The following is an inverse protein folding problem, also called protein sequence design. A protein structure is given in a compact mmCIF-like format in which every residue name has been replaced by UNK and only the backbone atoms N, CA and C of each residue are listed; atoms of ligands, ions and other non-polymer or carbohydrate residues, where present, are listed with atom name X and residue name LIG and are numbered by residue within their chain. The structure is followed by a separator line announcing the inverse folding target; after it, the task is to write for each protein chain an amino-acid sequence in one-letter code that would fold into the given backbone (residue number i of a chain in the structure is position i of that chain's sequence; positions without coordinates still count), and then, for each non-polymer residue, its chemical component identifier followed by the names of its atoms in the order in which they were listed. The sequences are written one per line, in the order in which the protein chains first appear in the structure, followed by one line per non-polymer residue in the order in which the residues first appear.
data_IF_449959890539
#
_entry.id   IF_449959890539
#
_cell.length_a   1.000
_cell.length_b   1.000
_cell.length_c   1.000
_cell.angle_alpha   90.00
_cell.angle_beta   90.00
_cell.angle_gamma   90.00
#
_symmetry.space_group_name_H-M   'P 1'
#
loop_
_entity.id
_entity.type
_entity.pdbx_description
1 polymer ?
#
# COMPACT_ATOMS: atom_id res chain seq x y z
N UNK A 1 6.92 33.05 -27.25
CA UNK A 1 6.09 33.13 -26.54
C UNK A 1 5.84 32.07 -25.42
N UNK A 2 5.76 32.91 -24.12
CA UNK A 2 4.93 31.70 -23.37
C UNK A 2 4.42 30.37 -23.63
N UNK A 3 4.78 29.31 -22.99
CA UNK A 3 4.68 27.93 -22.74
C UNK A 3 2.72 27.96 -23.06
N UNK A 4 1.94 27.23 -23.28
CA UNK A 4 0.93 26.81 -22.74
C UNK A 4 0.48 26.32 -21.11
N UNK A 5 -0.68 26.58 -20.68
CA UNK A 5 -0.40 26.02 -19.05
C UNK A 5 -2.31 25.37 -19.28
N UNK A 6 -2.16 24.14 -19.29
CA UNK A 6 -3.32 23.35 -19.57
C UNK A 6 -4.01 22.71 -18.03
N UNK A 7 -5.25 23.45 -17.99
CA UNK A 7 -6.25 23.03 -16.48
C UNK A 7 -6.56 21.53 -16.43
N UNK A 8 -6.34 20.31 -16.44
CA UNK A 8 -6.58 18.82 -16.12
C UNK A 8 -7.59 18.92 -15.08
N UNK A 9 -8.72 17.61 -14.95
CA UNK A 9 -9.24 17.24 -14.01
C UNK A 9 -9.13 16.31 -12.82
N UNK A 10 -8.54 14.95 -14.44
CA UNK A 10 -7.95 14.12 -13.65
C UNK A 10 -6.05 13.89 -13.95
N UNK A 11 -5.21 13.37 -13.03
CA UNK A 11 -4.04 13.66 -13.11
C UNK A 11 -3.78 12.12 -14.26
N UNK A 12 -4.37 11.07 -14.29
CA UNK A 12 -3.88 10.04 -14.71
C UNK A 12 -4.20 10.33 -16.33
N UNK A 13 -5.32 11.34 -17.12
CA UNK A 13 -5.05 11.92 -18.30
C UNK A 13 -4.06 12.31 -19.02
N UNK A 14 -3.21 12.55 -18.36
CA UNK A 14 -2.17 12.77 -19.27
C UNK A 14 -0.61 11.93 -18.76
N UNK A 15 0.65 12.27 -19.54
CA UNK A 15 1.49 11.39 -19.05
C UNK A 15 2.64 12.60 -18.70
N UNK A 16 3.08 13.36 -17.38
CA UNK A 16 4.16 14.33 -17.18
C UNK A 16 5.59 13.75 -16.99
N UNK A 17 6.02 14.52 -17.15
CA UNK A 17 7.89 13.99 -17.19
C UNK A 17 8.03 14.31 -15.58
N UNK A 18 7.36 14.88 -14.69
CA UNK A 18 7.36 14.90 -13.40
C UNK A 18 6.00 15.82 -12.87
N UNK A 19 5.39 14.99 -11.47
CA UNK A 19 4.84 15.43 -10.88
C UNK A 19 5.11 16.09 -10.02
N UNK A 20 4.50 17.59 -10.11
CA UNK A 20 4.96 18.41 -8.91
C UNK A 20 3.98 18.77 -7.65
N UNK A 21 4.09 18.81 -6.46
CA UNK A 21 3.72 19.08 -5.28
C UNK A 21 3.91 20.36 -5.04
N UNK A 22 3.77 21.67 -4.80
CA UNK A 22 4.17 23.10 -4.52
C UNK A 22 3.79 22.85 -2.90
N UNK A 23 2.75 22.16 -2.34
CA UNK A 23 2.47 22.39 -0.76
C UNK A 23 3.67 22.08 0.30
N UNK A 24 3.29 22.96 1.57
CA UNK A 24 4.08 22.62 2.43
C UNK A 24 5.07 21.04 2.72
N UNK A 25 6.45 21.00 3.33
CA UNK A 25 6.51 19.78 3.49
C UNK A 25 5.75 18.68 4.37
N UNK A 26 5.33 19.85 5.41
CA UNK A 26 3.95 18.45 5.85
C UNK A 26 2.67 18.15 6.04
N UNK A 27 2.28 19.12 4.56
CA UNK A 27 1.34 18.53 3.54
C UNK A 27 1.45 17.26 2.89
N UNK A 28 3.06 17.87 2.34
CA UNK A 28 3.24 16.56 1.16
C UNK A 28 3.72 15.17 2.50
N UNK A 29 4.02 15.30 3.13
CA UNK A 29 4.37 13.97 4.22
C UNK A 29 3.14 13.50 4.61
N UNK A 30 1.86 14.08 4.79
CA UNK A 30 0.51 13.09 5.31
C UNK A 30 0.54 12.58 3.76
N UNK A 31 0.19 13.17 2.91
CA UNK A 31 -0.46 12.42 1.83
C UNK A 31 -0.20 13.22 0.34
N UNK A 32 0.04 12.86 -0.67
CA UNK A 32 0.10 12.99 -1.78
C UNK A 32 0.41 12.61 -3.36
N UNK A 33 -0.05 12.77 -4.44
CA UNK A 33 0.17 12.24 -5.54
C UNK A 33 1.21 10.86 -5.64
N UNK A 34 1.31 9.33 -5.90
CA UNK A 34 2.06 8.62 -6.17
C UNK A 34 3.29 9.32 -7.05
N UNK A 35 4.51 9.30 -6.79
CA UNK A 35 5.50 9.55 -7.57
C UNK A 35 5.64 11.10 -7.76
N UNK A 36 5.26 11.99 -6.75
CA UNK A 36 5.04 13.20 -7.12
C UNK A 36 6.49 13.91 -6.20
N UNK A 37 7.25 14.73 -6.92
CA UNK A 37 8.23 15.31 -6.21
C UNK A 37 7.73 16.57 -5.63
N UNK A 38 7.71 16.96 -3.97
CA UNK A 38 7.68 17.84 -3.21
C UNK A 38 8.24 19.17 -3.58
N UNK A 39 8.04 20.44 -4.25
CA UNK A 39 8.74 21.66 -4.53
C UNK A 39 7.64 22.75 -3.70
N UNK A 40 8.08 23.18 -2.64
CA UNK A 40 6.96 23.75 -1.68
C UNK A 40 7.49 24.96 -1.75
N UNK A 41 6.78 25.67 -2.25
CA UNK A 41 6.43 27.45 -2.64
C UNK A 41 6.44 28.06 -0.75
N UNK A 42 5.97 27.30 0.22
CA UNK A 42 6.38 27.64 1.54
C UNK A 42 6.87 26.25 2.33
N UNK A 43 7.79 26.91 3.20
CA UNK A 43 7.97 25.68 3.88
C UNK A 43 6.95 25.53 4.69
N UNK A 44 7.25 24.62 5.58
CA UNK A 44 6.31 24.43 6.73
C UNK A 44 5.68 25.43 7.80
N UNK A 45 6.65 26.29 8.15
CA UNK A 45 6.89 27.47 8.99
C UNK A 45 6.18 28.61 8.54
N UNK A 46 6.47 28.89 7.12
CA UNK A 46 6.56 29.80 6.14
C UNK A 46 4.51 29.66 5.95
N UNK A 47 4.66 28.90 5.75
CA UNK A 47 2.87 27.62 5.54
C UNK A 47 2.30 28.53 6.83
N UNK A 48 2.62 28.07 8.00
CA UNK A 48 2.18 28.28 9.12
C UNK A 48 1.53 30.14 9.19
N UNK A 49 3.23 30.79 9.38
CA UNK A 49 2.52 32.32 9.22
C UNK A 49 1.70 33.13 8.21
N UNK A 50 2.13 32.58 6.99
CA UNK A 50 1.17 33.26 5.89
C UNK A 50 -0.27 33.15 6.37
N UNK A 51 -0.88 31.66 7.08
CA UNK A 51 -2.00 31.50 7.36
C UNK A 51 -2.65 32.17 8.40
N UNK A 52 -1.42 32.25 9.36
CA UNK A 52 -1.92 32.82 10.66
C UNK A 52 -2.14 34.86 10.09
N UNK A 53 -1.03 35.42 9.37
CA UNK A 53 -1.14 36.92 8.93
C UNK A 53 -2.68 37.13 8.06
N UNK A 54 -3.21 35.64 7.40
CA UNK A 54 -3.96 36.14 6.34
C UNK A 54 -5.37 36.23 7.40
N UNK A 55 -5.77 35.27 8.39
CA UNK A 55 -6.88 35.33 9.44
C UNK A 55 -6.81 36.43 10.29
N UNK A 56 -5.59 36.89 10.59
CA UNK A 56 -5.69 37.57 11.77
C UNK A 56 -5.21 39.18 11.82
N UNK A 57 -4.71 39.18 10.23
CA UNK A 57 -4.41 41.07 10.04
C UNK A 57 -4.90 41.35 8.62
N UNK A 58 -4.08 41.21 7.34
CA UNK A 58 -4.82 41.46 6.33
C UNK A 58 -4.43 40.67 4.89
N UNK A 59 -5.75 40.25 4.51
CA UNK A 59 -5.24 38.95 3.18
C UNK A 59 -4.14 40.11 2.21
N UNK A 60 -4.09 40.98 2.25
CA UNK A 60 -3.13 41.91 1.14
C UNK A 60 -1.60 42.04 2.39
N UNK A 61 -1.58 42.05 2.93
CA UNK A 61 -0.08 41.89 3.57
C UNK A 61 0.58 40.56 3.06
N UNK A 62 -0.31 39.25 4.00
CA UNK A 62 -0.30 37.93 3.73
C UNK A 62 0.32 37.93 2.07
N UNK A 63 -0.65 38.24 0.91
CA UNK A 63 0.11 38.30 -0.36
C UNK A 63 1.09 38.93 -0.12
N UNK A 64 0.88 39.97 -0.48
CA UNK A 64 2.70 40.66 -0.30
C UNK A 64 3.51 39.81 0.02
N UNK A 65 3.50 39.18 1.19
CA UNK A 65 4.42 38.56 2.22
C UNK A 65 4.78 37.61 1.33
N UNK A 66 4.30 36.85 0.97
CA UNK A 66 4.13 35.36 0.77
C UNK A 66 4.53 35.51 -1.00
N UNK A 67 4.26 36.73 -1.93
CA UNK A 67 4.95 36.61 -2.93
C UNK A 67 5.93 36.89 -3.01
N UNK A 68 6.77 37.46 -1.93
CA UNK A 68 8.73 37.50 -2.04
C UNK A 68 9.28 36.26 -1.63
N UNK A 69 8.23 35.07 0.07
CA UNK A 69 8.58 33.90 -0.09
C UNK A 69 8.69 33.15 -1.38
N UNK A 70 7.26 32.88 -1.60
CA UNK A 70 6.99 31.98 -3.64
C UNK A 70 7.98 32.61 -3.97
N UNK A 71 8.10 33.45 -4.59
CA UNK A 71 9.19 34.33 -5.64
C UNK A 71 10.76 33.24 -5.35
N UNK A 72 11.34 33.36 -4.15
CA UNK A 72 12.72 33.03 -3.74
C UNK A 72 12.45 31.37 -3.87
N UNK A 73 11.31 30.76 -3.13
CA UNK A 73 11.67 29.46 -2.82
C UNK A 73 11.50 29.06 -4.44
N UNK A 74 10.63 29.04 -5.79
CA UNK A 74 10.98 29.01 -6.74
C UNK A 74 12.03 29.27 -7.54
N UNK A 75 12.96 30.01 -7.21
CA UNK A 75 14.09 30.71 -7.43
C UNK A 75 15.13 29.50 -7.47
N UNK A 76 15.17 29.37 -5.94
CA UNK A 76 15.71 27.46 -5.65
C UNK A 76 15.10 26.46 -6.28
N UNK A 77 14.65 26.17 -6.46
CA UNK A 77 14.29 24.99 -7.41
C UNK A 77 14.25 24.90 -8.52
N UNK A 78 13.83 26.03 -9.65
CA UNK A 78 14.97 26.63 -10.34
C UNK A 78 16.67 25.94 -10.67
N UNK A 79 17.05 26.64 -9.65
CA UNK A 79 18.47 26.16 -9.98
C UNK A 79 18.66 24.79 -9.27
N UNK A 80 18.13 24.28 -8.77
CA UNK A 80 18.34 22.75 -8.08
C UNK A 80 17.46 21.34 -8.88
N UNK A 81 16.38 21.01 -8.13
CA UNK A 81 15.87 20.12 -9.12
C UNK A 81 15.25 19.85 -10.49
N UNK A 82 15.37 21.43 -10.99
CA UNK A 82 15.09 22.10 -12.42
C UNK A 82 16.03 22.16 -13.48
N UNK A 83 17.48 22.51 -12.53
CA UNK A 83 18.32 23.04 -13.31
C UNK A 83 18.59 22.07 -14.82
N UNK A 84 18.54 20.67 -14.35
CA UNK A 84 18.87 19.81 -15.73
C UNK A 84 18.10 19.47 -16.79
N UNK A 85 16.45 20.08 -16.46
CA UNK A 85 15.35 20.37 -17.31
C UNK A 85 15.77 20.51 -18.76
N UNK A 86 15.64 20.12 -19.78
CA UNK A 86 15.21 20.60 -20.93
C UNK A 86 14.15 21.09 -21.71
N UNK A 87 14.28 21.84 -23.11
CA UNK A 87 13.35 22.77 -23.35
C UNK A 87 11.93 21.46 -23.67
N UNK A 88 11.58 20.41 -23.70
CA UNK A 88 10.47 19.27 -23.66
C UNK A 88 9.88 19.20 -22.29
N UNK A 89 10.47 19.53 -21.55
CA UNK A 89 10.41 19.04 -20.10
C UNK A 89 8.40 19.61 -20.03
N UNK A 90 7.74 18.36 -19.25
CA UNK A 90 6.39 18.66 -19.25
C UNK A 90 6.19 18.39 -17.67
N UNK A 91 6.07 19.46 -16.63
CA UNK A 91 5.41 19.03 -15.34
C UNK A 91 4.08 19.00 -15.03
N UNK A 92 3.28 18.37 -14.58
CA UNK A 92 2.03 18.81 -13.65
C UNK A 92 2.30 19.03 -12.56
N UNK A 93 1.52 20.19 -12.16
CA UNK A 93 1.79 20.82 -11.04
C UNK A 93 0.59 20.95 -10.23
N UNK A 94 0.43 20.62 -8.88
CA UNK A 94 -0.78 20.85 -7.79
C UNK A 94 -0.19 21.42 -6.46
N UNK A 95 -1.25 21.91 -5.83
CA UNK A 95 -1.37 22.74 -4.74
C UNK A 95 -2.58 21.90 -4.13
N UNK A 96 -3.11 22.61 -2.74
CA UNK A 96 -4.10 22.00 -1.89
C UNK A 96 -5.27 22.06 -2.51
N UNK A 97 -5.85 23.08 -3.48
CA UNK A 97 -6.92 23.33 -4.18
C UNK A 97 -6.49 23.97 -5.79
N UNK A 98 -5.65 23.97 -6.11
CA UNK A 98 -5.56 24.16 -7.59
C UNK A 98 -5.48 25.71 -8.09
N UNK A 99 -5.00 26.48 -6.73
CA UNK A 99 -4.77 27.89 -6.81
C UNK A 99 -2.87 28.74 -7.24
N UNK A 100 -3.64 29.77 -6.01
CA UNK A 100 -2.09 30.57 -6.64
C UNK A 100 -0.85 29.87 -6.45
N UNK A 101 -0.67 29.37 -5.35
CA UNK A 101 0.36 28.41 -5.21
C UNK A 101 1.11 27.63 -6.41
N UNK A 102 0.34 26.92 -7.25
CA UNK A 102 0.73 26.11 -8.33
C UNK A 102 1.06 27.01 -9.36
N UNK A 103 -0.23 27.76 -9.98
CA UNK A 103 -0.50 28.34 -10.89
C UNK A 103 1.10 29.76 -10.64
N UNK A 104 1.88 30.03 -9.29
CA UNK A 104 2.99 30.86 -9.45
C UNK A 104 4.07 30.02 -10.15
N UNK A 105 4.21 28.77 -10.05
CA UNK A 105 5.21 28.10 -10.12
C UNK A 105 4.75 27.42 -12.17
N UNK A 106 3.80 27.40 -12.39
CA UNK A 106 3.30 27.24 -13.77
C UNK A 106 3.72 28.26 -14.54
N UNK A 107 3.26 29.72 -14.04
CA UNK A 107 3.44 31.01 -15.01
C UNK A 107 5.07 30.70 -15.28
N UNK A 108 5.92 30.42 -14.30
CA UNK A 108 7.31 30.79 -14.55
C UNK A 108 7.73 29.49 -15.62
N UNK A 109 7.27 28.08 -15.28
CA UNK A 109 7.58 27.38 -16.36
C UNK A 109 7.20 27.96 -17.71
N UNK A 110 6.16 28.17 -17.56
CA UNK A 110 5.44 28.57 -19.32
C UNK A 110 6.69 29.90 -19.70
N UNK A 111 6.97 30.69 -18.83
CA UNK A 111 7.92 32.15 -19.35
C UNK A 111 8.78 31.13 -19.68
N UNK A 112 9.73 30.01 -19.32
CA UNK A 112 10.77 29.15 -19.81
C UNK A 112 10.70 28.55 -21.07
N UNK A 113 9.37 28.58 -21.21
CA UNK A 113 9.01 27.42 -22.15
C UNK A 113 8.53 25.77 -22.09
N UNK A 114 8.18 25.83 -20.74
CA UNK A 114 7.97 24.40 -20.59
C UNK A 114 6.18 24.44 -20.71
N UNK A 115 5.47 23.34 -21.47
CA UNK A 115 4.07 23.45 -21.11
C UNK A 115 4.16 22.74 -19.96
N UNK A 116 3.11 23.16 -19.45
CA UNK A 116 2.72 22.83 -18.19
C UNK A 116 1.22 22.01 -17.64
N UNK A 117 1.02 21.14 -16.77
CA UNK A 117 -0.77 20.41 -16.79
C UNK A 117 -1.07 21.64 -15.28
N UNK A 118 -1.85 21.95 -15.08
CA UNK A 118 -2.11 22.20 -13.55
C UNK A 118 -3.59 21.56 -12.83
N UNK A 119 -3.21 20.75 -12.40
CA UNK A 119 -4.78 19.96 -11.58
C UNK A 119 -5.58 20.91 -11.07
N UNK A 120 -6.77 20.69 -11.81
CA UNK A 120 -8.16 21.87 -11.27
C UNK A 120 -8.13 21.25 -9.90
N UNK A 121 -8.53 21.89 -8.80
CA UNK A 121 -8.96 21.61 -7.38
C UNK A 121 -7.75 21.15 -6.85
N UNK A 122 -6.83 20.43 -7.66
CA UNK A 122 -5.48 20.12 -6.85
C UNK A 122 -5.57 19.11 -5.85
N UNK A 123 -5.08 18.73 -5.14
CA UNK A 123 -5.09 18.06 -4.08
C UNK A 123 -6.19 17.63 -3.64
N UNK A 124 -7.18 18.56 -3.24
CA UNK A 124 -8.37 18.25 -2.91
C UNK A 124 -9.44 17.51 -4.19
N UNK A 125 -9.25 17.47 -5.45
CA UNK A 125 -9.30 16.76 -6.27
C UNK A 125 -8.95 15.20 -6.28
N UNK A 126 -7.86 15.01 -5.89
CA UNK A 126 -6.80 14.18 -6.43
C UNK A 126 -7.20 13.39 -5.41
N UNK A 127 -7.54 13.64 -3.99
CA UNK A 127 -8.01 12.82 -2.76
C UNK A 127 -9.54 12.61 -2.80
N UNK A 128 -10.30 13.14 -3.62
CA UNK A 128 -11.45 12.64 -3.72
C UNK A 128 -11.82 11.31 -5.20
N UNK A 129 -10.76 11.35 -5.58
CA UNK A 129 -10.64 10.14 -6.90
C UNK A 129 -9.93 8.76 -6.28
N UNK A 130 -9.03 9.57 -5.21
CA UNK A 130 -8.95 8.06 -4.37
C UNK A 130 -10.04 7.63 -3.71
N UNK A 131 -10.68 8.16 -2.62
CA UNK A 131 -12.00 7.89 -2.05
C UNK A 131 -12.76 7.31 -3.39
N UNK A 132 -13.09 7.64 -4.38
CA UNK A 132 -14.11 7.26 -5.69
C UNK A 132 -13.44 5.98 -6.11
N UNK A 133 -12.19 5.56 -6.15
CA UNK A 133 -11.39 4.98 -6.84
C UNK A 133 -11.29 3.31 -5.48
N UNK A 134 -11.13 3.57 -4.35
CA UNK A 134 -11.30 2.50 -3.07
C UNK A 134 -12.60 2.04 -3.00
N UNK A 135 -13.71 2.89 -3.49
CA UNK A 135 -14.85 2.63 -3.42
C UNK A 135 -15.25 1.49 -4.60
N UNK A 136 -15.06 2.09 -5.71
CA UNK A 136 -15.12 1.24 -7.16
C UNK A 136 -14.71 -0.15 -7.00
N UNK A 137 -13.16 0.47 -7.24
CA UNK A 137 -11.83 -0.63 -7.89
C UNK A 137 -12.48 -2.02 -7.36
N UNK A 138 -12.31 -1.88 -5.92
CA UNK A 138 -12.46 -3.42 -5.65
C UNK A 138 -13.52 -4.11 -5.72
N UNK A 139 -14.84 -3.90 -5.66
CA UNK A 139 -15.99 -4.82 -6.79
C UNK A 139 -15.97 -5.43 -7.60
N UNK A 140 -14.71 -5.13 -8.70
CA UNK A 140 -14.63 -5.44 -9.87
C UNK A 140 -13.59 -6.66 -9.71
N UNK A 141 -12.97 -6.71 -8.81
CA UNK A 141 -11.26 -7.66 -8.68
C UNK A 141 -11.56 -9.06 -8.12
N UNK A 142 -10.90 -10.44 -8.76
CA UNK A 142 -11.21 -11.62 -8.42
C UNK A 142 -10.53 -11.67 -7.20
N UNK A 143 -10.28 -11.70 -6.12
CA UNK A 143 -9.43 -12.29 -4.68
C UNK A 143 -9.53 -13.57 -4.81
N UNK A 144 -7.86 -13.89 -4.35
CA UNK A 144 -7.82 -15.20 -3.49
C UNK A 144 -6.64 -14.85 -2.54
N UNK A 145 -7.55 -15.04 -1.41
CA UNK A 145 -6.61 -14.78 -0.09
C UNK A 145 -5.46 -15.88 0.06
N UNK A 146 -4.33 -15.21 0.63
CA UNK A 146 -3.17 -16.23 1.04
C UNK A 146 -3.25 -16.35 2.40
N UNK A 147 -3.58 -17.23 2.96
CA UNK A 147 -3.83 -17.87 4.72
C UNK A 147 -2.85 -18.55 4.86
N UNK A 148 -2.66 -18.85 6.23
CA UNK A 148 -1.75 -19.31 7.03
C UNK A 148 -1.33 -19.03 8.27
N UNK A 149 -1.14 -19.72 9.35
CA UNK A 149 -0.34 -19.22 10.90
C UNK A 149 0.93 -18.65 10.49
N UNK A 150 1.49 -17.85 11.74
CA UNK A 150 2.25 -16.80 11.40
C UNK A 150 3.55 -17.85 11.26
N UNK A 151 4.26 -17.56 10.32
CA UNK A 151 5.90 -17.97 10.11
C UNK A 151 5.62 -18.83 8.64
N UNK A 152 4.41 -18.77 8.28
CA UNK A 152 4.76 -19.57 6.91
C UNK A 152 4.74 -19.68 6.01
N UNK A 153 5.84 -18.34 5.72
CA UNK A 153 6.13 -17.62 4.37
C UNK A 153 4.71 -16.69 3.46
N UNK A 154 3.83 -16.22 3.69
CA UNK A 154 2.82 -15.80 3.07
C UNK A 154 3.55 -14.88 2.21
N UNK A 155 3.96 -13.80 3.01
CA UNK A 155 4.65 -12.45 2.18
C UNK A 155 5.25 -13.01 0.98
N UNK A 156 6.80 -13.73 1.58
CA UNK A 156 7.42 -14.36 0.29
C UNK A 156 6.60 -15.11 -0.66
N UNK A 157 5.58 -15.83 -0.79
CA UNK A 157 5.03 -16.54 -1.33
C UNK A 157 3.71 -15.38 -2.85
N UNK A 158 3.31 -14.44 -1.86
CA UNK A 158 2.86 -13.14 -2.33
C UNK A 158 3.95 -12.93 -3.24
N UNK A 159 5.21 -12.56 -2.78
CA UNK A 159 6.46 -11.95 -4.25
C UNK A 159 6.89 -13.01 -5.23
N UNK A 160 6.66 -14.56 -4.43
CA UNK A 160 7.14 -15.41 -5.34
C UNK A 160 6.33 -15.60 -7.02
N UNK A 161 4.25 -15.32 -6.14
CA UNK A 161 3.52 -15.42 -7.21
C UNK A 161 4.00 -14.13 -8.20
N UNK A 162 3.85 -12.77 -7.98
CA UNK A 162 4.22 -11.78 -8.80
C UNK A 162 5.83 -11.79 -9.82
N UNK A 163 6.67 -12.29 -9.02
CA UNK A 163 7.54 -12.59 -9.76
C UNK A 163 7.07 -14.16 -11.18
N UNK A 164 6.19 -15.05 -10.90
CA UNK A 164 5.66 -15.94 -11.73
C UNK A 164 4.74 -15.07 -12.62
N UNK A 165 4.85 -13.85 -12.39
CA UNK A 165 3.48 -12.75 -13.59
C UNK A 165 2.19 -13.37 -12.75
N UNK A 166 1.91 -13.61 -11.85
CA UNK A 166 0.48 -13.58 -10.91
C UNK A 166 0.39 -11.93 -10.73
N UNK A 167 -0.66 -11.55 -10.54
CA UNK A 167 -1.56 -10.06 -9.79
C UNK A 167 -1.22 -10.22 -8.12
N UNK A 168 -0.69 -9.22 -7.59
CA UNK A 168 -0.55 -9.50 -5.96
C UNK A 168 -1.00 -8.23 -5.75
N UNK A 169 -1.48 -8.50 -4.82
CA UNK A 169 -1.48 -7.04 -3.94
C UNK A 169 -1.05 -7.24 -2.35
N UNK A 170 -0.08 -6.45 -1.96
CA UNK A 170 0.91 -6.46 -1.08
C UNK A 170 0.68 -5.62 -0.19
N UNK A 171 -0.40 -5.81 0.72
CA UNK A 171 -1.08 -4.60 1.91
C UNK A 171 -0.26 -4.51 2.93
N UNK A 172 1.00 -5.22 3.44
CA UNK A 172 2.02 -5.39 4.50
C UNK A 172 2.93 -4.13 3.89
N UNK A 173 3.09 -4.33 2.33
CA UNK A 173 4.25 -3.36 1.97
C UNK A 173 3.19 -1.89 1.57
N UNK A 174 2.30 -1.69 1.27
CA UNK A 174 1.83 -0.58 1.08
C UNK A 174 1.36 0.28 2.19
N UNK A 175 1.26 -0.46 3.83
CA UNK A 175 1.28 0.21 5.08
C UNK A 175 2.80 0.27 5.53
N UNK A 176 3.77 -0.17 4.98
CA UNK A 176 5.38 -0.13 5.93
C UNK A 176 5.10 -1.08 6.66
N UNK A 177 4.60 -2.25 7.22
CA UNK A 177 4.20 -2.60 8.20
C UNK A 177 3.72 -4.21 7.55
N UNK A 178 4.71 -5.34 8.49
CA UNK A 178 4.21 -6.86 8.44
C UNK A 178 3.24 -7.50 9.42
N UNK A 179 2.18 -6.84 9.43
CA UNK A 179 0.73 -6.85 9.91
C UNK A 179 0.78 -7.58 11.24
N UNK A 180 1.62 -8.04 12.01
CA UNK A 180 2.02 -8.72 13.23
C UNK A 180 2.39 -7.59 14.48
N UNK A 181 2.47 -8.16 15.41
CA UNK A 181 2.76 -7.11 16.68
C UNK A 181 4.22 -6.90 16.46
N UNK A 182 5.02 -8.22 15.70
CA UNK A 182 6.40 -7.77 15.62
C UNK A 182 6.48 -6.88 14.18
N UNK A 183 5.65 -6.10 13.50
CA UNK A 183 5.46 -6.03 11.99
C UNK A 183 6.10 -4.54 11.82
N UNK A 184 6.59 -3.96 12.75
CA UNK A 184 7.35 -2.54 12.31
C UNK A 184 8.13 -2.82 11.93
N UNK A 185 8.26 -1.95 10.60
CA UNK A 185 10.07 -2.48 10.10
C UNK A 185 11.09 -1.69 10.48
N UNK A 186 12.32 -1.88 10.35
CA UNK A 186 13.47 -1.00 10.81
C UNK A 186 13.86 0.36 9.96
N UNK A 187 13.64 1.65 10.46
CA UNK A 187 13.89 2.97 9.91
C UNK A 187 12.64 3.16 9.11
N UNK A 188 11.33 2.80 9.04
CA UNK A 188 10.49 2.64 8.06
C UNK A 188 9.32 3.03 8.82
N UNK A 189 8.77 4.44 9.09
CA UNK A 189 7.33 5.00 9.26
C UNK A 189 5.98 4.37 9.11
N UNK A 190 5.23 4.05 9.47
CA UNK A 190 3.81 3.62 8.62
C UNK A 190 3.41 5.00 8.10
N UNK A 191 3.19 4.92 6.51
CA UNK A 191 2.05 6.19 5.99
C UNK A 191 1.00 6.50 6.97
N UNK A 192 0.77 7.54 6.89
CA UNK A 192 -0.37 8.13 7.47
C UNK A 192 -1.68 7.42 6.83
N UNK A 193 -2.80 7.21 7.02
CA UNK A 193 -4.30 6.58 7.02
C UNK A 193 -4.58 7.10 5.38
N UNK A 194 -4.39 8.44 4.91
CA UNK A 194 -4.01 9.12 3.57
C UNK A 194 -3.46 8.69 2.97
N UNK A 195 -2.14 8.65 3.13
CA UNK A 195 -1.32 8.42 2.13
C UNK A 195 -0.93 6.53 2.15
N UNK A 196 -1.34 5.79 2.76
CA UNK A 196 -2.08 3.92 2.51
C UNK A 196 -2.80 4.24 1.88
N UNK A 197 -4.06 5.21 1.27
CA UNK A 197 -5.75 5.30 0.63
C UNK A 197 -4.92 5.46 -0.86
N UNK A 198 -3.80 6.39 -0.91
CA UNK A 198 -3.48 7.05 -2.08
C UNK A 198 -2.09 5.66 -2.67
N UNK A 199 -1.49 5.15 -2.15
CA UNK A 199 -0.60 3.85 -2.59
C UNK A 199 -1.77 2.60 -2.61
N UNK A 200 -2.69 2.70 -2.00
CA UNK A 200 -3.48 2.09 -2.10
C UNK A 200 -4.45 1.92 -3.50
N UNK A 201 -4.67 2.86 -3.87
CA UNK A 201 -5.82 3.30 -5.09
C UNK A 201 -4.70 3.04 -6.21
N UNK A 202 -3.49 3.85 -5.81
CA UNK A 202 -2.86 3.25 -6.85
C UNK A 202 -2.60 1.97 -7.31
N UNK A 203 -2.00 1.39 -6.64
CA UNK A 203 -2.23 -0.44 -6.75
C UNK A 203 -3.24 -0.85 -7.44
N UNK A 204 -4.50 -0.40 -6.92
CA UNK A 204 -5.96 -1.12 -7.58
C UNK A 204 -5.70 -0.88 -8.97
N UNK A 205 -5.57 0.26 -9.43
CA UNK A 205 -5.04 1.25 -11.10
C UNK A 205 -4.61 0.21 -11.72
N UNK A 206 -3.56 -0.84 -11.25
CA UNK A 206 -2.69 -1.22 -12.11
C UNK A 206 -2.92 -2.81 -12.38
N UNK A 207 -3.94 -3.68 -11.40
CA UNK A 207 -4.68 -4.62 -11.79
C UNK A 207 -5.69 -4.92 -12.41
N UNK A 208 -5.53 -6.01 -13.36
CA UNK A 208 -6.49 -6.55 -14.51
C UNK A 208 -7.64 -7.24 -13.93
N UNK A 209 -8.96 -6.77 -13.66
CA UNK A 209 -9.84 -7.20 -13.16
C UNK A 209 -10.72 -8.50 -13.77
N UNK A 210 -9.79 -8.90 -15.23
CA UNK A 210 -9.99 -10.15 -15.96
C UNK A 210 -9.28 -11.78 -15.12
N UNK A 211 -8.16 -11.13 -14.80
CA UNK A 211 -6.77 -12.10 -14.09
C UNK A 211 -7.22 -11.90 -12.64
N UNK A 212 -6.92 -13.50 -11.67
CA UNK A 212 -7.29 -13.22 -10.03
C UNK A 212 -6.20 -12.36 -9.45
N UNK A 213 -6.37 -12.23 -8.54
CA UNK A 213 -4.91 -11.06 -7.52
C UNK A 213 -5.27 -11.80 -6.34
N UNK A 214 -4.01 -12.09 -6.08
CA UNK A 214 -3.72 -12.58 -4.80
C UNK A 214 -3.25 -11.51 -3.78
N UNK A 215 -3.95 -11.76 -2.62
CA UNK A 215 -3.15 -11.08 -1.41
C UNK A 215 -3.66 -11.92 0.00
N UNK A 216 -2.88 -11.15 1.07
CA UNK A 216 -2.26 -11.75 2.53
C UNK A 216 -3.72 -11.54 3.01
N UNK A 217 -3.89 -12.45 3.32
CA UNK A 217 -5.41 -12.78 4.76
C UNK A 217 -5.14 -11.67 6.08
N UNK A 218 -5.16 -10.79 5.80
CA UNK A 218 -4.78 -9.82 6.95
C UNK A 218 -5.79 -9.40 7.70
N UNK A 219 -5.77 -8.75 8.74
CA UNK A 219 -7.23 -7.90 9.31
C UNK A 219 -7.27 -6.67 8.98
N UNK A 220 -8.76 -6.31 9.03
CA UNK A 220 -9.17 -5.34 9.01
C UNK A 220 -7.71 -3.59 8.84
N UNK A 221 -7.27 -4.09 10.10
CA UNK A 221 -5.72 -3.13 10.65
C UNK A 221 -4.74 -3.72 10.36
N UNK A 222 -3.73 -2.72 9.76
CA UNK A 222 -2.56 -3.01 9.66
C UNK A 222 -1.46 -2.10 10.56
N UNK A 223 -0.86 -2.33 11.61
CA UNK A 223 -0.32 -1.35 12.25
C UNK A 223 -1.41 -0.09 12.68
N UNK A 224 -1.12 0.65 12.21
CA UNK A 224 -2.08 1.90 12.84
C UNK A 224 -2.64 2.18 11.29
N UNK A 225 -2.78 1.57 10.44
CA UNK A 225 -3.45 1.90 9.24
C UNK A 225 -5.07 1.17 9.11
N UNK A 226 -5.99 1.63 8.49
CA UNK A 226 -7.17 0.25 7.96
C UNK A 226 -7.38 0.23 6.70
N UNK A 227 -7.64 -1.00 6.29
CA UNK A 227 -8.48 -1.17 5.32
C UNK A 227 -9.53 -1.00 4.61
N UNK A 228 -9.53 -0.12 3.54
CA UNK A 228 -10.83 0.54 3.27
C UNK A 228 -11.87 -0.73 2.94
N UNK A 229 -13.19 -0.22 3.66
CA UNK A 229 -14.28 -0.79 3.91
C UNK A 229 -14.83 -1.57 2.85
N UNK A 230 -14.63 -0.83 1.67
CA UNK A 230 -15.22 -1.83 0.37
C UNK A 230 -13.90 -3.23 0.32
N UNK A 231 -12.65 -2.76 0.32
CA UNK A 231 -11.77 -3.91 -0.21
C UNK A 231 -11.78 -4.82 0.79
N UNK A 232 -12.09 -4.42 1.89
CA UNK A 232 -12.21 -5.52 2.94
C UNK A 232 -13.44 -6.60 3.02
N UNK A 233 -14.68 -5.36 2.31
CA UNK A 233 -15.65 -6.22 2.55
C UNK A 233 -15.73 -7.51 1.55
N UNK A 234 -14.50 -7.26 0.28
CA UNK A 234 -14.51 -8.31 -0.69
C UNK A 234 -13.48 -9.55 -0.08
N UNK A 235 -12.40 -8.63 0.56
CA UNK A 235 -11.67 -9.50 0.97
C UNK A 235 -12.57 -11.16 2.14
N UNK A 236 -13.69 -10.58 2.58
CA UNK A 236 -14.31 -11.40 3.53
C UNK A 236 -15.14 -12.60 2.53
N UNK A 237 -15.21 -12.06 1.51
CA UNK A 237 -16.06 -13.10 0.40
C UNK A 237 -15.14 -14.03 -0.35
N UNK A 238 -13.73 -13.83 -0.27
CA UNK A 238 -13.01 -14.18 -1.30
C UNK A 238 -12.58 -15.77 -0.72
N UNK A 239 -12.44 -16.79 -2.06
CA UNK A 239 -11.79 -17.68 -1.46
C UNK A 239 -10.21 -17.80 -1.17
N UNK A 240 -9.98 -19.20 -0.24
CA UNK A 240 -8.33 -19.02 0.68
C UNK A 240 -7.54 -20.36 -0.02
N UNK A 241 -6.03 -19.83 -0.36
CA UNK A 241 -5.42 -20.50 -0.18
C UNK A 241 -4.41 -20.99 0.80
N UNK A 242 -4.80 -21.85 1.66
CA UNK A 242 -4.48 -22.14 2.96
C UNK A 242 -2.78 -22.72 3.22
N UNK A 243 -1.60 -22.28 3.71
CA UNK A 243 -0.01 -22.76 3.79
C UNK A 243 0.03 -23.35 5.28
N UNK A 244 0.53 -24.09 4.87
CA UNK A 244 0.76 -24.92 6.04
C UNK A 244 2.53 -25.58 6.45
N UNK A 245 2.79 -25.06 7.54
CA UNK A 245 4.35 -25.83 7.42
C UNK A 245 4.40 -26.52 9.06
N UNK A 246 6.02 -27.63 8.77
CA UNK A 246 5.78 -27.44 10.59
C UNK A 246 6.44 -26.20 11.58
N UNK A 247 6.30 -26.58 12.47
CA UNK A 247 6.68 -25.65 13.41
C UNK A 247 8.04 -25.72 14.03
N UNK A 248 8.78 -26.04 13.40
CA UNK A 248 10.25 -26.40 13.50
C UNK A 248 10.51 -25.39 11.92
N UNK A 249 9.75 -25.68 10.95
CA UNK A 249 10.29 -25.26 9.55
C UNK A 249 9.89 -23.69 9.78
N UNK A 250 8.95 -23.12 10.65
CA UNK A 250 8.22 -21.72 11.11
C UNK A 250 9.14 -21.63 11.61
N UNK A 251 9.88 -21.74 13.20
CA UNK A 251 11.00 -21.22 13.57
C UNK A 251 11.99 -20.87 12.80
N UNK A 252 12.38 -21.86 12.35
CA UNK A 252 14.03 -21.44 11.66
C UNK A 252 13.69 -20.13 10.03
N UNK A 253 11.97 -20.39 9.62
CA UNK A 253 11.80 -18.94 9.23
C UNK A 253 11.79 -17.84 9.37
N UNK A 254 11.26 -17.35 10.67
CA UNK A 254 10.80 -16.39 11.38
C UNK A 254 12.40 -16.01 11.68
N UNK A 255 13.24 -16.73 12.24
CA UNK A 255 14.75 -16.34 12.64
C UNK A 255 15.21 -15.78 11.65
N UNK A 256 15.52 -16.55 10.39
CA UNK A 256 16.02 -15.67 9.28
C UNK A 256 15.35 -14.43 8.44
N UNK A 257 13.81 -14.13 8.90
CA UNK A 257 13.44 -12.91 8.20
C UNK A 257 12.93 -11.76 9.22
N UNK A 258 13.49 -12.16 10.18
CA UNK A 258 13.43 -10.84 11.33
C UNK A 258 14.68 -11.38 12.39
N UNK A 259 15.95 -11.68 11.43
CA UNK A 259 17.57 -11.45 11.71
C UNK A 259 17.66 -9.99 12.20
N UNK A 260 17.21 -8.95 11.78
CA UNK A 260 17.27 -7.76 11.67
C UNK A 260 16.85 -7.23 13.47
N UNK A 261 15.55 -8.03 13.81
CA UNK A 261 15.37 -8.15 15.60
C UNK A 261 16.45 -8.46 16.22
N UNK A 262 16.88 -9.76 16.16
CA UNK A 262 17.87 -10.63 16.84
C UNK A 262 19.14 -9.63 16.73
N UNK A 263 19.69 -8.91 16.20
CA UNK A 263 20.57 -7.85 16.27
C UNK A 263 20.27 -6.28 17.39
N UNK A 264 19.03 -6.01 17.61
CA UNK A 264 19.06 -5.73 18.93
C UNK A 264 17.64 -6.15 19.22
N UNK A 265 18.02 -6.99 20.44
CA UNK A 265 17.24 -7.36 21.52
C UNK A 265 15.82 -7.07 22.30
N UNK A 266 16.64 -5.40 22.62
CA UNK A 266 16.25 -4.33 23.81
C UNK A 266 14.48 -3.95 22.61
N UNK A 267 14.53 -4.09 21.65
CA UNK A 267 13.67 -3.93 20.90
C UNK A 267 11.87 -5.13 21.21
N UNK A 268 12.85 -6.17 21.89
CA UNK A 268 11.47 -7.21 21.94
C UNK A 268 10.86 -6.70 23.48
N UNK A 269 11.72 -6.08 23.94
CA UNK A 269 11.30 -5.97 25.57
C UNK A 269 9.91 -5.46 26.17
N UNK A 270 9.74 -4.14 25.42
CA UNK A 270 8.32 -3.49 25.51
C UNK A 270 7.69 -3.99 24.85
N UNK A 271 7.17 -4.71 23.96
CA UNK A 271 6.56 -5.75 23.29
C UNK A 271 6.12 -6.62 24.00
N UNK A 272 7.01 -7.87 24.25
CA UNK A 272 6.92 -8.88 25.68
C UNK A 272 5.55 -8.24 26.16
N UNK A 273 6.65 -7.10 27.35
CA UNK A 273 5.83 -6.67 28.69
C UNK A 273 4.30 -6.17 28.02
N UNK A 274 4.31 -5.67 27.12
CA UNK A 274 3.17 -5.42 26.62
C UNK A 274 1.69 -6.63 26.31
N UNK A 275 2.51 -7.66 26.47
CA UNK A 275 1.88 -8.89 26.38
C UNK A 275 1.02 -9.45 28.02
N UNK A 276 1.63 -9.02 28.95
CA UNK A 276 0.88 -8.98 30.75
C UNK A 276 -0.40 -9.33 30.57
N UNK A 277 -0.90 -8.17 29.88
CA UNK A 277 -2.09 -8.25 30.53
C UNK A 277 -3.07 -9.25 29.76
N UNK A 278 -2.43 -10.27 28.43
CA UNK A 278 -3.06 -11.42 27.55
C UNK A 278 -2.83 -12.24 28.15
N UNK A 279 -1.42 -13.05 28.61
CA UNK A 279 -0.52 -13.89 28.49
C UNK A 279 -0.49 -14.42 29.95
N UNK A 280 -0.58 -13.06 31.09
CA UNK A 280 -0.47 -13.15 32.54
C UNK A 280 1.25 -13.21 33.07
N UNK A 281 1.37 -13.11 34.05
CA UNK A 281 2.71 -12.67 34.57
C UNK A 281 4.00 -13.82 34.53
N UNK A 282 3.74 -15.12 34.51
CA UNK A 282 4.56 -15.92 34.56
C UNK A 282 4.41 -16.56 33.15
N UNK A 283 3.87 -16.56 31.97
CA UNK A 283 4.16 -16.37 30.89
C UNK A 283 5.20 -15.58 30.21
N UNK A 284 4.87 -13.97 30.83
CA UNK A 284 5.52 -13.10 29.97
C UNK A 284 7.02 -13.05 30.65
N UNK A 285 7.13 -13.34 31.86
CA UNK A 285 8.48 -13.99 32.43
C UNK A 285 9.20 -14.73 32.27
N UNK A 286 8.65 -15.96 31.59
CA UNK A 286 9.62 -16.94 30.89
C UNK A 286 9.84 -16.55 29.49
N UNK A 287 8.87 -15.31 28.85
CA UNK A 287 9.25 -15.45 27.78
C UNK A 287 10.62 -14.40 27.45
N UNK A 288 10.89 -13.74 28.47
CA UNK A 288 11.77 -12.69 29.03
C UNK A 288 12.95 -13.08 29.37
N UNK A 289 12.85 -14.45 29.90
CA UNK A 289 14.20 -15.09 30.47
C UNK A 289 14.94 -15.76 29.23
N UNK A 290 14.00 -16.05 28.12
CA UNK A 290 13.88 -16.67 26.80
C UNK A 290 14.80 -15.53 26.28
N UNK A 291 14.70 -14.57 25.99
CA UNK A 291 14.87 -13.36 25.48
C UNK A 291 16.73 -12.91 26.02
N UNK A 292 16.31 -12.42 27.77
CA UNK A 292 17.71 -12.78 28.12
C UNK A 292 19.05 -13.87 27.78
N UNK A 293 18.57 -14.83 27.88
CA UNK A 293 19.51 -15.52 27.47
C UNK A 293 19.84 -15.76 26.23
N UNK A 294 19.60 -14.85 25.40
CA UNK A 294 19.55 -14.95 23.73
C UNK A 294 18.89 -16.47 22.95
N UNK A 295 18.04 -16.87 23.42
CA UNK A 295 17.33 -18.56 23.11
C UNK A 295 16.47 -18.17 22.16
N UNK A 296 16.65 -17.90 20.96
CA UNK A 296 15.26 -16.91 19.91
C UNK A 296 14.66 -17.83 19.46
N UNK A 297 15.53 -19.39 19.26
CA UNK A 297 14.57 -20.38 18.84
C UNK A 297 13.15 -20.82 19.75
N UNK A 298 13.88 -20.79 20.85
CA UNK A 298 13.09 -21.34 22.05
C UNK A 298 11.72 -20.45 22.02
N UNK A 299 12.21 -18.66 22.06
CA UNK A 299 11.34 -17.55 22.25
C UNK A 299 10.54 -17.77 20.71
N UNK A 300 10.61 -17.91 19.74
CA UNK A 300 10.03 -17.86 18.76
C UNK A 300 9.13 -19.15 18.72
N UNK A 301 9.14 -20.64 19.21
CA UNK A 301 8.54 -21.94 19.34
C UNK A 301 7.58 -21.16 19.95
N UNK A 302 7.87 -20.40 21.43
CA UNK A 302 6.40 -20.59 22.25
C UNK A 302 6.07 -19.39 22.13
N UNK A 303 6.31 -18.12 21.61
CA UNK A 303 5.12 -16.84 20.97
C UNK A 303 4.68 -17.56 20.09
N UNK A 304 5.01 -18.28 19.09
CA UNK A 304 4.63 -19.16 17.70
C UNK A 304 3.13 -19.76 18.59
N UNK A 305 3.37 -20.72 20.07
CA UNK A 305 2.57 -21.67 19.99
C UNK A 305 1.44 -21.39 21.12
N UNK A 306 1.99 -19.96 22.21
CA UNK A 306 1.18 -19.67 23.16
C UNK A 306 0.33 -18.24 22.95
N UNK A 307 0.86 -17.66 21.66
CA UNK A 307 0.20 -16.19 21.37
C UNK A 307 -0.26 -16.25 19.74
N UNK A 308 0.51 -16.60 18.78
CA UNK A 308 0.26 -16.57 17.45
C UNK A 308 -0.99 -17.80 16.82
N UNK A 309 -0.66 -19.15 17.69
CA UNK A 309 -1.62 -20.26 17.00
C UNK A 309 -2.91 -19.76 17.44
N UNK A 310 -3.12 -19.72 18.85
CA UNK A 310 -4.30 -19.56 19.16
C UNK A 310 -5.24 -17.79 18.30
N UNK A 311 -4.51 -17.24 18.33
CA UNK A 311 -5.02 -16.05 17.63
C UNK A 311 -5.35 -16.30 16.05
N UNK A 312 -4.51 -17.28 15.62
CA UNK A 312 -4.82 -17.02 14.73
C UNK A 312 -6.03 -18.36 14.07
N UNK A 313 -6.30 -19.48 14.99
CA UNK A 313 -7.15 -20.45 14.51
C UNK A 313 -8.69 -19.41 15.54
N UNK A 314 -8.73 -18.71 16.75
CA UNK A 314 -9.69 -17.94 16.68
C UNK A 314 -10.36 -16.96 15.23
N UNK A 315 -9.45 -16.36 14.55
CA UNK A 315 -9.83 -15.41 13.72
C UNK A 315 -10.18 -16.57 12.76
N UNK A 316 -9.61 -17.66 11.95
CA UNK A 316 -10.03 -18.64 11.13
C UNK A 316 -11.33 -19.39 11.45
N UNK A 317 -11.88 -19.74 12.69
CA UNK A 317 -13.22 -20.00 13.19
C UNK A 317 -14.42 -18.59 13.18
N UNK A 318 -13.98 -17.54 13.29
CA UNK A 318 -14.61 -16.75 12.71
C UNK A 318 -14.84 -15.93 11.56
N UNK A 319 -14.24 -16.30 10.56
CA UNK A 319 -14.25 -15.68 8.84
C UNK A 319 -14.58 -17.16 8.43
N UNK A 320 -14.90 -18.02 8.54
CA UNK A 320 -15.63 -19.62 8.22
C UNK A 320 -14.99 -19.15 6.54
N UNK A 321 -13.33 -19.28 6.10
CA UNK A 321 -13.22 -18.52 4.81
C UNK A 321 -12.99 -20.05 4.08
N UNK A 322 -13.75 -19.71 2.78
CA UNK A 322 -13.79 -20.89 1.99
C UNK A 322 -12.48 -21.28 1.36
N UNK A 323 -11.58 -22.64 2.21
CA UNK A 323 -10.44 -22.89 1.74
C UNK A 323 -10.67 -24.14 0.58
N UNK A 324 -10.10 -23.51 -0.69
CA UNK A 324 -9.97 -24.20 -2.04
C UNK A 324 -8.55 -24.99 -2.54
N UNK A 325 -7.50 -24.47 -1.64
CA UNK A 325 -6.42 -25.65 -1.65
C UNK A 325 -5.36 -25.12 -0.52
N UNK A 326 -5.19 -26.28 0.31
CA UNK A 326 -3.86 -26.18 1.33
C UNK A 326 -2.82 -26.72 0.76
N UNK A 327 -1.52 -26.04 0.93
CA UNK A 327 -0.14 -26.52 0.95
C UNK A 327 0.61 -26.56 1.76
N UNK A 328 1.12 -27.63 1.60
CA UNK A 328 2.13 -27.88 3.17
C UNK A 328 3.69 -27.41 2.34
N UNK A 329 4.42 -27.09 3.00
CA UNK A 329 5.47 -26.59 2.79
C UNK A 329 6.58 -26.87 3.54
N UNK A 330 7.47 -27.60 3.03
CA UNK A 330 8.54 -28.52 4.24
C UNK A 330 9.90 -27.64 4.74
N UNK A 331 10.37 -26.61 4.12
CA UNK A 331 11.49 -25.66 4.20
C UNK A 331 11.23 -24.29 4.66
N UNK A 332 9.97 -23.69 3.68
CA UNK A 332 9.97 -22.49 3.24
C UNK A 332 11.13 -21.62 3.16
N UNK A 333 11.78 -22.44 1.71
CA UNK A 333 13.24 -21.79 0.98
C UNK A 333 12.27 -21.55 -0.39
N UNK A 334 13.62 -20.52 -0.90
CA UNK A 334 13.03 -19.94 -2.38
C UNK A 334 12.27 -21.04 -3.32
N UNK A 335 12.92 -22.24 -2.83
CA UNK A 335 12.45 -23.34 -4.25
C UNK A 335 10.93 -24.24 -4.09
N UNK A 336 10.75 -24.12 -2.55
CA UNK A 336 9.39 -24.62 -2.28
C UNK A 336 8.44 -22.99 -2.56
N UNK A 337 8.48 -22.22 -2.31
CA UNK A 337 7.99 -21.37 -2.45
C UNK A 337 7.67 -20.60 -3.64
N UNK A 338 9.04 -20.68 -4.82
CA UNK A 338 8.53 -21.05 -6.18
C UNK A 338 7.67 -22.24 -6.10
N UNK A 339 7.91 -23.12 -6.26
CA UNK A 339 7.08 -24.76 -6.09
C UNK A 339 5.20 -24.15 -5.92
N UNK A 340 5.39 -23.81 -4.89
CA UNK A 340 3.77 -23.52 -4.30
C UNK A 340 3.03 -22.81 -5.42
N UNK A 341 4.05 -21.61 -5.68
CA UNK A 341 3.75 -20.28 -6.58
C UNK A 341 2.87 -20.65 -7.78
N UNK A 342 3.74 -21.50 -8.73
CA UNK A 342 3.55 -22.32 -9.58
C UNK A 342 2.26 -22.99 -9.89
N UNK A 343 1.91 -24.17 -8.68
CA UNK A 343 0.96 -24.95 -8.51
C UNK A 343 -0.12 -24.22 -8.24
N UNK A 344 -0.18 -23.01 -7.08
CA UNK A 344 -0.97 -21.69 -7.56
C UNK A 344 -1.63 -21.62 -8.69
N UNK A 345 -0.89 -21.15 -9.40
CA UNK A 345 -1.17 -20.36 -10.33
C UNK A 345 -2.25 -21.50 -11.44
N UNK A 346 -1.35 -22.63 -11.30
CA UNK A 346 -1.76 -23.42 -12.38
C UNK A 346 -3.28 -23.95 -11.93
N UNK A 347 -3.52 -24.19 -10.56
CA UNK A 347 -4.91 -24.79 -10.05
C UNK A 347 -6.01 -23.57 -10.29
N UNK A 348 -5.96 -21.87 -10.12
CA UNK A 348 -6.48 -21.39 -9.87
C UNK A 348 -6.68 -20.55 -11.50
N UNK A 349 -5.83 -20.41 -12.48
CA UNK A 349 -6.19 -19.97 -13.97
C UNK A 349 -6.97 -21.24 -14.20
N UNK A 350 -6.34 -22.20 -13.98
CA UNK A 350 -6.94 -23.38 -14.75
C UNK A 350 -8.90 -23.83 -14.62
N UNK A 351 -8.92 -23.44 -12.79
CA UNK A 351 -10.38 -23.59 -12.63
C UNK A 351 -11.20 -22.47 -13.84
N UNK A 352 -10.53 -21.09 -14.08
CA UNK A 352 -11.08 -20.09 -14.85
C UNK A 352 -11.42 -20.49 -16.02
N UNK A 353 -10.45 -21.01 -16.82
CA UNK A 353 -10.46 -21.53 -18.64
C UNK A 353 -11.76 -22.91 -18.33
N UNK A 354 -11.68 -23.74 -17.53
CA UNK A 354 -13.14 -24.57 -16.96
C UNK A 354 -14.10 -24.06 -16.95
N UNK A 355 -14.32 -23.09 -16.18
CA UNK A 355 -15.82 -22.32 -16.04
C UNK A 355 -16.17 -21.45 -17.18
N UNK A 356 -14.97 -21.05 -17.98
CA UNK A 356 -15.30 -20.23 -19.59
C UNK A 356 -15.84 -21.06 -20.54
N UNK A 357 -15.30 -21.77 -20.87
CA UNK A 357 -15.61 -23.33 -21.52
C UNK A 357 -16.95 -24.15 -21.41
N UNK A 358 -16.91 -24.39 -19.95
CA UNK A 358 -18.76 -24.57 -19.61
C UNK A 358 -19.76 -23.80 -19.94
N UNK A 359 -19.62 -22.12 -19.55
CA UNK A 359 -20.46 -21.89 -20.10
C UNK A 359 -20.73 -21.30 -22.17
N UNK A 360 -19.72 -21.87 -22.53
CA UNK A 360 -19.74 -21.28 -23.51
C UNK A 360 -20.10 -22.83 -24.33
N UNK A 361 -19.91 -24.08 -24.10
CA UNK A 361 -20.58 -25.34 -24.55
C UNK A 361 -22.20 -25.31 -23.88
N UNK A 362 -22.31 -25.23 -22.60
CA UNK A 362 -24.28 -24.83 -22.16
C UNK A 362 -24.68 -23.81 -22.87
N UNK A 363 -24.00 -22.32 -23.96
CA UNK A 363 -24.87 -21.94 -24.57
C UNK A 363 -25.42 -22.48 -26.23
N UNK A 364 -24.33 -23.26 -26.68
CA UNK A 364 -24.54 -24.31 -27.91
C UNK A 364 -25.61 -24.91 -28.25
N UNK A 365 -25.74 -25.52 -26.90
CA UNK A 365 -26.52 -26.66 -26.72
C UNK A 365 -28.31 -26.41 -26.34
N UNK A 366 -28.38 -25.51 -26.16
CA UNK A 366 -30.03 -24.67 -25.90
C UNK A 366 -30.37 -24.20 -26.80
N UNK A 367 -30.23 -24.21 -28.24
CA UNK A 367 -30.95 -23.64 -29.32
C UNK A 367 -31.19 -24.88 -30.36
N UNK A 368 -32.19 -25.64 -30.75
CA UNK A 368 -32.15 -26.24 -31.73
C UNK A 368 -33.33 -27.64 -30.86
N UNK A 369 -34.55 -27.65 -30.77
CA UNK A 369 -35.48 -28.06 -30.58
C UNK A 369 -37.20 -27.47 -30.76
N UNK A 370 -37.23 -26.75 -32.08
CA UNK A 370 -38.75 -26.01 -31.83
C UNK A 370 -39.38 -27.05 -33.37
N UNK A 371 -39.86 -27.49 -33.07
CA UNK A 371 -40.71 -28.68 -33.62
C UNK A 371 -41.50 -27.70 -34.64
N UNK A 372 -41.27 -28.26 -36.51
CA UNK A 372 -42.60 -27.71 -37.50
C UNK A 372 -43.58 -28.88 -37.39
N UNK A 373 -44.51 -28.47 -36.94
CA UNK A 373 -46.09 -29.01 -38.00
C UNK A 373 -46.96 -27.93 -37.78
#
# INVERSE_FOLDING_TARGET
MPAPIDSITDWRSVQPDMIIDVRSPAEFAEDHIPGAVNMPVFSTDQRAEIGTLYKQSSAFMARRKGAGMVARNIAGHLETLLQDKGPDFQPLIYCWRGGQRSAALARICSEIGWRSWLLAGGYKTYRRQVLADLDRLPGGLRLTLITGPTGTGKTRLLAALAASGAQSLDLEALASHRGSLLGALPNQSQPSQKGFESRLADALHQLDPARPVFVEAESSRIGSVQIPTRLWSVMQQAEAVELRASLAARVAFLLADYDFLLQDPARFQPLISGMKQRHGAEQTEHWQELLEKGDFPALAEALITAHYDPAYKRTATRHQRQITLSLHLEALDQTDLNKAAREITGKITGKITGKITGKITGKITGENTGEIS
#
